data_IF_576582311467
#
_entry.id   IF_576582311467
#
_cell.length_a   1.000
_cell.length_b   1.000
_cell.length_c   1.000
_cell.angle_alpha   90.00
_cell.angle_beta   90.00
_cell.angle_gamma   90.00
#
_symmetry.space_group_name_H-M   'P 1'
#
loop_
_entity.id
_entity.type
_entity.pdbx_description
1 polymer ?
#
# COMPACT_ATOMS: atom_id res chain seq x y z
N UNK A 1 -15.54 -12.44 -13.15
CA UNK A 1 -15.40 -11.56 -13.99
C UNK A 1 -14.10 -11.11 -13.58
N UNK A 2 -13.32 -10.80 -14.40
CA UNK A 2 -12.23 -10.72 -13.98
C UNK A 2 -11.71 -8.99 -13.87
N UNK A 3 -11.61 -9.03 -12.72
CA UNK A 3 -10.97 -7.04 -12.56
C UNK A 3 -9.75 -6.91 -12.34
N UNK A 4 -9.33 -5.65 -12.37
CA UNK A 4 -8.03 -5.42 -12.87
C UNK A 4 -8.03 -3.95 -11.86
N UNK A 5 -6.61 -4.05 -10.82
CA UNK A 5 -6.60 -2.54 -10.34
C UNK A 5 -5.79 -2.08 -10.96
N UNK A 6 -5.67 -1.11 -11.44
CA UNK A 6 -5.20 0.52 -11.38
C UNK A 6 -4.88 1.31 -10.50
N UNK A 7 -3.94 1.44 -9.72
CA UNK A 7 -3.08 2.38 -8.87
C UNK A 7 -2.55 3.36 -9.49
N UNK A 8 -2.87 4.81 -10.16
CA UNK A 8 -1.70 5.54 -10.60
C UNK A 8 -0.79 5.99 -9.64
N UNK A 9 1.14 6.44 -10.63
CA UNK A 9 1.35 6.83 -9.32
C UNK A 9 1.23 8.28 -9.20
N UNK A 10 1.50 8.54 -7.95
CA UNK A 10 1.11 10.43 -7.57
C UNK A 10 -0.16 10.21 -7.19
N UNK A 11 -1.12 9.71 -6.89
CA UNK A 11 -2.48 9.63 -6.56
C UNK A 11 -3.49 9.12 -5.21
N UNK A 12 -3.91 9.49 -5.05
CA UNK A 12 -4.79 9.12 -3.63
C UNK A 12 -5.78 7.60 -4.02
N UNK A 13 -5.75 7.50 -5.11
CA UNK A 13 -7.01 6.67 -5.56
C UNK A 13 -6.43 5.50 -6.84
N UNK A 14 -7.31 4.15 -6.07
CA UNK A 14 -7.40 2.87 -6.53
C UNK A 14 -8.39 2.57 -7.30
N UNK A 15 -8.60 2.01 -8.72
CA UNK A 15 -9.34 2.06 -9.51
C UNK A 15 -9.68 0.42 -9.64
N UNK A 16 -10.76 -0.34 -9.37
CA UNK A 16 -10.58 -1.35 -9.87
C UNK A 16 -11.92 -1.73 -11.23
N UNK A 17 -11.06 -2.26 -12.04
CA UNK A 17 -11.61 -2.05 -13.43
C UNK A 17 -12.71 -3.72 -13.69
N UNK A 18 -13.51 -3.45 -14.51
CA UNK A 18 -14.01 -5.00 -15.22
C UNK A 18 -13.75 -5.55 -16.49
N UNK A 19 -14.03 -6.19 -16.93
CA UNK A 19 -13.48 -6.41 -18.48
C UNK A 19 -14.09 -5.59 -19.48
N UNK A 20 -14.77 -4.70 -19.36
CA UNK A 20 -15.27 -4.25 -20.14
C UNK A 20 -14.87 -2.36 -19.71
N UNK A 21 -13.26 -2.39 -19.14
CA UNK A 21 -12.89 -1.46 -19.06
C UNK A 21 -13.81 -0.23 -18.28
N UNK A 22 -15.15 -0.51 -17.76
CA UNK A 22 -15.58 -0.02 -16.69
C UNK A 22 -15.29 0.29 -15.19
N UNK A 23 -14.87 1.40 -14.30
CA UNK A 23 -14.95 1.72 -13.12
C UNK A 23 -15.78 0.53 -12.19
N UNK A 24 -15.63 -0.53 -11.78
CA UNK A 24 -16.52 -1.33 -11.14
C UNK A 24 -16.23 -0.39 -9.54
N UNK A 25 -15.16 -0.01 -8.94
CA UNK A 25 -15.00 0.43 -7.88
C UNK A 25 -13.84 1.47 -7.60
N UNK A 26 -13.86 2.50 -6.93
CA UNK A 26 -12.61 2.98 -5.95
C UNK A 26 -12.12 3.32 -4.93
N UNK A 27 -11.18 2.79 -4.89
CA UNK A 27 -10.77 3.01 -3.09
C UNK A 27 -10.11 4.35 -3.00
N UNK A 28 -10.04 4.61 -2.47
CA UNK A 28 -9.40 6.03 -1.55
C UNK A 28 -8.46 5.29 -0.97
N UNK A 29 -6.82 5.63 -1.52
CA UNK A 29 -5.94 4.74 -0.69
C UNK A 29 -4.99 6.49 -0.22
N UNK A 30 -5.57 7.47 0.12
CA UNK A 30 -4.34 8.40 0.55
C UNK A 30 -4.00 7.77 2.14
N UNK A 31 -2.50 8.04 2.19
CA UNK A 31 -1.86 7.79 3.33
C UNK A 31 -2.31 9.02 4.48
N UNK A 32 -3.28 8.24 5.20
CA UNK A 32 -3.75 8.35 6.10
C UNK A 32 -2.77 9.18 7.34
N UNK A 33 -1.64 8.47 7.61
CA UNK A 33 -0.29 8.75 8.64
C UNK A 33 0.17 9.58 8.46
N UNK A 34 0.34 9.57 6.91
CA UNK A 34 1.63 10.76 6.75
C UNK A 34 1.27 12.03 5.97
N UNK A 35 -0.33 11.97 5.87
CA UNK A 35 -1.03 13.22 5.13
C UNK A 35 -0.72 12.89 3.47
N UNK A 36 0.21 12.26 3.17
CA UNK A 36 1.09 12.61 1.82
C UNK A 36 0.26 12.00 0.77
N UNK A 37 0.48 11.37 -0.56
CA UNK A 37 0.60 10.87 -1.49
C UNK A 37 0.20 8.75 -1.18
N UNK A 38 -0.35 8.36 -1.44
CA UNK A 38 -0.07 6.41 -1.31
C UNK A 38 1.59 6.65 -1.51
N UNK A 39 2.39 6.13 -0.69
CA UNK A 39 3.88 6.02 -0.94
C UNK A 39 4.05 5.07 -1.98
N UNK A 40 3.55 3.94 -2.18
CA UNK A 40 3.56 2.67 -3.23
C UNK A 40 2.95 2.14 -3.78
N UNK A 41 2.75 0.95 -4.12
CA UNK A 41 2.13 0.07 -4.96
C UNK A 41 0.69 -0.49 -4.15
N UNK A 42 -0.08 -0.66 -4.84
CA UNK A 42 -1.64 -1.40 -4.49
C UNK A 42 -1.57 -2.59 -4.76
N UNK A 43 -2.32 -3.86 -4.23
CA UNK A 43 -2.88 -5.06 -4.71
C UNK A 43 -3.95 -5.18 -4.06
N UNK A 44 -5.01 -5.73 -4.58
CA UNK A 44 -6.19 -6.40 -4.12
C UNK A 44 -5.97 -7.80 -3.54
N UNK A 45 -6.24 -8.03 -2.52
CA UNK A 45 -6.66 -9.59 -2.09
C UNK A 45 -7.57 -10.32 -2.46
N UNK A 46 -7.50 -11.20 -2.17
CA UNK A 46 -9.03 -12.03 -2.76
C UNK A 46 -10.48 -11.93 -1.97
N UNK A 47 -9.71 -11.34 -0.66
CA UNK A 47 -11.56 -11.20 0.49
C UNK A 47 -11.87 -10.03 -0.25
N UNK A 48 -11.38 -9.61 -1.39
CA UNK A 48 -11.77 -8.00 -1.96
C UNK A 48 -10.89 -6.39 -1.11
N UNK A 49 -10.10 -6.97 0.16
CA UNK A 49 -9.60 -5.64 0.67
C UNK A 49 -8.13 -5.13 -0.50
N UNK A 50 -8.21 -4.19 -0.45
CA UNK A 50 -6.88 -3.16 -1.03
C UNK A 50 -5.75 -3.30 -0.06
N UNK A 51 -4.59 -3.81 -0.16
CA UNK A 51 -3.50 -4.16 0.39
C UNK A 51 -2.62 -2.75 -0.47
N UNK A 52 -1.88 -2.00 0.93
CA UNK A 52 -1.20 -0.94 0.22
C UNK A 52 0.09 -0.74 1.25
N UNK A 53 0.95 0.12 0.50
CA UNK A 53 2.19 0.46 1.64
C UNK A 53 1.91 1.74 2.13
N UNK A 54 2.26 2.11 3.12
CA UNK A 54 2.29 3.73 3.73
C UNK A 54 3.56 4.42 4.39
N UNK A 55 3.50 5.55 4.20
CA UNK A 55 4.99 6.12 5.40
C UNK A 55 4.64 5.85 6.20
N UNK A 56 5.62 5.37 7.54
CA UNK A 56 5.50 5.81 8.53
C UNK A 56 6.28 7.32 9.03
N UNK A 57 5.50 8.13 9.71
CA UNK A 57 5.31 9.57 9.59
C UNK A 57 6.49 9.42 10.78
N UNK A 58 6.58 8.58 11.89
CA UNK A 58 6.96 8.68 13.48
C UNK A 58 8.44 8.19 13.47
N UNK A 59 9.10 7.89 12.04
CA UNK A 59 10.54 7.46 11.83
C UNK A 59 11.39 8.01 10.54
N UNK A 60 12.28 9.02 11.18
CA UNK A 60 12.67 10.06 10.36
C UNK A 60 13.72 8.93 9.35
N UNK A 61 14.04 9.84 7.86
CA UNK A 61 14.90 9.00 6.88
C UNK A 61 16.36 9.06 8.00
N UNK A 62 16.92 8.24 7.88
CA UNK A 62 18.52 7.86 8.48
C UNK A 62 19.54 7.48 6.95
N UNK A 63 20.46 8.21 7.58
CA UNK A 63 21.59 7.87 6.29
C UNK A 63 21.58 6.53 5.70
N UNK A 64 22.26 5.79 6.55
CA UNK A 64 21.79 4.20 5.99
C UNK A 64 20.60 3.26 5.71
N UNK A 65 19.50 4.73 5.40
CA UNK A 65 18.45 3.95 4.59
C UNK A 65 18.55 3.65 3.11
N UNK A 66 18.35 2.81 2.35
CA UNK A 66 18.62 2.81 1.06
C UNK A 66 17.54 4.24 0.22
N UNK A 67 18.65 4.49 -0.66
CA UNK A 67 18.02 5.42 -1.64
C UNK A 67 17.14 5.49 -2.49
N UNK A 68 15.88 5.52 -2.62
CA UNK A 68 14.80 5.45 -3.65
C UNK A 68 14.87 6.93 -4.91
N UNK A 69 15.20 6.71 -5.72
CA UNK A 69 14.81 7.97 -6.44
C UNK A 69 13.39 8.79 -6.89
N UNK A 70 12.81 7.18 -6.87
CA UNK A 70 10.90 7.36 -7.29
C UNK A 70 10.47 6.76 -6.56
N UNK A 71 9.39 6.37 -6.06
CA UNK A 71 8.89 5.32 -5.41
C UNK A 71 8.27 5.60 -4.18
N UNK A 72 9.29 6.16 -3.21
CA UNK A 72 8.62 6.77 -1.62
C UNK A 72 9.48 5.62 -0.96
N UNK A 73 9.39 5.97 0.41
CA UNK A 73 9.67 5.41 1.31
C UNK A 73 8.81 4.51 2.26
N UNK A 74 8.27 3.57 2.65
CA UNK A 74 7.09 2.87 2.86
C UNK A 74 7.40 2.14 3.87
N UNK A 75 7.03 2.38 5.46
CA UNK A 75 7.29 1.59 6.53
C UNK A 75 5.93 1.36 6.97
N UNK A 76 5.00 1.07 6.93
CA UNK A 76 3.58 1.16 7.01
C UNK A 76 2.86 -0.06 6.00
N UNK A 77 2.58 -1.39 6.22
CA UNK A 77 1.53 -2.04 5.34
C UNK A 77 0.30 -1.74 6.31
N UNK A 78 -0.97 -1.88 5.27
CA UNK A 78 -2.27 -0.97 5.53
C UNK A 78 -3.61 -2.23 4.12
N UNK A 79 -4.17 -2.43 5.24
CA UNK A 79 -5.43 -3.43 4.21
C UNK A 79 -6.42 -2.15 4.54
N UNK A 80 -7.46 -1.74 3.31
CA UNK A 80 -8.24 -0.76 2.69
C UNK A 80 -9.45 -1.67 2.58
N UNK A 81 -10.51 -1.56 3.18
CA UNK A 81 -12.13 -2.51 2.96
C UNK A 81 -12.45 -1.03 1.60
N UNK A 82 -13.71 -2.05 1.40
CA UNK A 82 -14.56 -1.37 0.52
C UNK A 82 -15.07 -0.08 1.03
N UNK A 83 -15.07 0.34 1.85
CA UNK A 83 -15.43 2.18 2.27
C UNK A 83 -14.83 2.76 2.63
N UNK A 84 -13.42 2.37 1.84
CA UNK A 84 -11.60 3.31 1.78
C UNK A 84 -11.53 3.18 3.62
N UNK A 85 -12.10 2.24 4.37
CA UNK A 85 -11.48 2.67 5.74
C UNK A 85 -10.55 1.59 6.08
N UNK A 86 -9.27 2.42 6.76
CA UNK A 86 -8.22 1.57 7.21
C UNK A 86 -8.63 0.41 8.16
N UNK A 87 -8.71 -1.11 8.03
CA UNK A 87 -9.07 -1.92 9.10
C UNK A 87 -8.00 -2.63 9.11
N UNK A 88 -6.98 -2.69 9.16
CA UNK A 88 -5.68 -3.13 9.86
C UNK A 88 -4.51 -2.37 9.12
N UNK A 89 -3.29 -2.18 10.26
CA UNK A 89 -2.41 -1.53 9.49
C UNK A 89 -1.21 -2.45 10.94
N UNK A 90 0.06 -2.42 9.80
CA UNK A 90 1.22 -3.04 10.95
C UNK A 90 2.84 -2.25 10.33
N UNK A 91 3.18 -1.76 11.15
CA UNK A 91 4.41 -1.22 10.88
C UNK A 91 5.93 -1.97 11.00
N UNK A 92 6.33 -1.84 9.89
CA UNK A 92 7.57 -2.87 9.20
C UNK A 92 8.60 -2.05 10.11
N UNK A 93 8.41 -1.26 10.15
CA UNK A 93 9.79 0.02 10.73
C UNK A 93 9.60 -0.77 12.27
N UNK A 94 8.95 -0.68 13.21
CA UNK A 94 8.93 -0.64 14.28
C UNK A 94 9.24 -2.30 14.93
N UNK A 95 9.04 -3.64 13.41
CA UNK A 95 9.28 -4.54 13.76
C UNK A 95 10.77 -5.24 14.14
N UNK A 96 10.60 -6.03 15.31
CA UNK A 96 12.02 -6.35 16.56
C UNK A 96 12.66 -6.86 15.96
N UNK A 97 14.27 -7.01 16.52
CA UNK A 97 15.29 -7.12 16.53
C UNK A 97 16.42 -6.36 15.38
N UNK A 98 16.07 -5.38 15.29
CA UNK A 98 16.79 -4.14 14.56
C UNK A 98 16.93 -4.46 13.00
N UNK A 99 15.77 -5.13 12.57
CA UNK A 99 15.66 -5.25 10.79
C UNK A 99 14.88 -4.52 10.64
N UNK A 100 15.15 -3.45 10.43
CA UNK A 100 14.37 -2.34 9.47
C UNK A 100 13.99 -3.08 8.37
N UNK A 101 12.57 -2.45 7.90
CA UNK A 101 11.96 -3.65 6.99
C UNK A 101 11.49 -1.86 6.12
N UNK A 102 11.65 -1.25 5.37
CA UNK A 102 11.37 0.26 4.35
C UNK A 102 11.17 -0.96 3.22
N UNK A 103 10.00 -0.76 2.96
CA UNK A 103 9.68 -1.10 0.88
C UNK A 103 9.22 -0.30 0.14
N UNK A 104 9.71 -0.19 -1.01
CA UNK A 104 9.59 0.69 -1.93
C UNK A 104 8.69 0.60 -3.24
N UNK A 105 8.65 -1.05 -3.57
CA UNK A 105 8.11 -1.39 -5.14
C UNK A 105 6.62 -1.51 -4.84
N UNK A 106 6.34 -2.70 -4.30
CA UNK A 106 4.99 -3.58 -4.08
C UNK A 106 4.73 -4.33 -2.81
N UNK A 107 3.50 -4.39 -2.90
CA UNK A 107 3.13 -5.12 -1.59
C UNK A 107 2.09 -6.58 -2.16
N UNK A 108 2.34 -7.47 -2.02
CA UNK A 108 1.24 -8.83 -2.62
C UNK A 108 0.70 -9.69 -1.61
N UNK A 109 -1.10 -10.16 -2.08
CA UNK A 109 -1.15 -10.50 -1.12
C UNK A 109 -0.70 -12.17 -1.90
N UNK A 110 -0.04 -13.20 -0.80
CA UNK A 110 0.22 -14.32 -1.48
C UNK A 110 -1.01 -15.43 -1.11
N UNK A 111 -0.91 -16.68 -1.82
CA UNK A 111 -2.61 -17.62 -1.67
C UNK A 111 -2.46 -18.17 -0.68
N UNK A 112 -1.69 -18.87 -0.05
CA UNK A 112 -1.22 -19.24 1.46
C UNK A 112 -1.71 -18.03 2.68
N UNK A 113 -2.25 -16.94 2.75
CA UNK A 113 -2.52 -15.59 3.54
C UNK A 113 -1.50 -14.86 3.87
N UNK A 114 -0.44 -15.06 3.03
CA UNK A 114 1.25 -14.13 3.72
C UNK A 114 0.87 -12.86 2.73
N UNK A 115 1.56 -12.03 2.96
CA UNK A 115 2.14 -10.21 2.21
C UNK A 115 3.96 -10.92 1.94
N UNK A 116 4.01 -10.69 0.70
CA UNK A 116 5.75 -10.07 0.48
C UNK A 116 5.21 -8.78 0.13
#
# INVERSE_FOLDING_TARGET
DQLTLWAPNGVNVAYLYDSNLCIAKTYNITDTKSGGTAAGATSILRNGLALRSASDPTRPGLRADPWFPYGGRAGILQLIDQDSTVVWDFNTTKFEKGRIAIQHHETIGLPNGNIL
#
